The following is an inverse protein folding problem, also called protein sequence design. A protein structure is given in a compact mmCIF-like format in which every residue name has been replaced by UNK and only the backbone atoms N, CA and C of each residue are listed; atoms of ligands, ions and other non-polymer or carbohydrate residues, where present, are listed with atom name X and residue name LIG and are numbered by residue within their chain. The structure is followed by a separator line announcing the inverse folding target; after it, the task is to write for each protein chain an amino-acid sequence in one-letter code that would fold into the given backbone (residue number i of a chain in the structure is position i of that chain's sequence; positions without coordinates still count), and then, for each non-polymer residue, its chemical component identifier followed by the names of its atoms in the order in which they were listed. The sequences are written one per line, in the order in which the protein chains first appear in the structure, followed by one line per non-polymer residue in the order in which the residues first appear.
data_IF_714953048195
#
_entry.id   IF_714953048195
#
_cell.length_a   1.000
_cell.length_b   1.000
_cell.length_c   1.000
_cell.angle_alpha   90.00
_cell.angle_beta   90.00
_cell.angle_gamma   90.00
#
_symmetry.space_group_name_H-M   'P 1'
#
loop_
_entity.id
_entity.type
_entity.pdbx_description
1 polymer ?
#
# COMPACT_ATOMS: atom_id res chain seq x y z
N UNK A 1 -22.80 -71.74 -23.05
CA UNK A 1 -21.84 -70.14 -23.52
C UNK A 1 -22.63 -68.92 -24.07
N UNK A 2 -23.35 -68.77 -22.74
CA UNK A 2 -22.67 -67.25 -21.35
C UNK A 2 -21.60 -66.42 -21.72
N UNK A 3 -22.64 -65.06 -22.31
CA UNK A 3 -21.37 -64.13 -21.79
C UNK A 3 -22.06 -63.54 -23.15
N UNK A 4 -23.44 -62.21 -23.49
CA UNK A 4 -23.46 -61.32 -24.28
C UNK A 4 -22.92 -60.34 -22.99
N UNK A 5 -21.21 -59.27 -23.74
CA UNK A 5 -20.86 -58.58 -23.18
C UNK A 5 -21.78 -57.19 -23.86
N UNK A 6 -22.59 -56.74 -23.08
CA UNK A 6 -23.39 -55.42 -22.87
C UNK A 6 -22.22 -54.26 -22.59
N UNK A 7 -21.97 -53.49 -23.72
CA UNK A 7 -21.29 -52.27 -23.73
C UNK A 7 -21.94 -51.40 -22.59
N UNK A 8 -21.44 -51.11 -21.38
CA UNK A 8 -21.75 -49.97 -20.54
C UNK A 8 -21.00 -48.76 -21.43
N UNK A 9 -21.67 -47.97 -21.53
CA UNK A 9 -21.26 -46.71 -21.89
C UNK A 9 -20.60 -46.00 -20.82
N UNK A 10 -19.52 -45.84 -20.86
CA UNK A 10 -18.71 -44.98 -19.72
C UNK A 10 -19.01 -43.53 -20.18
N UNK A 11 -20.02 -42.84 -20.33
CA UNK A 11 -20.32 -41.37 -20.50
C UNK A 11 -18.79 -40.46 -20.27
N UNK A 12 -18.57 -39.94 -21.09
CA UNK A 12 -17.25 -38.64 -20.94
C UNK A 12 -17.83 -38.02 -19.48
N UNK A 13 -17.80 -38.53 -18.89
CA UNK A 13 -17.97 -37.29 -17.58
C UNK A 13 -17.02 -36.50 -17.77
N UNK A 14 -17.84 -34.96 -17.82
CA UNK A 14 -17.88 -33.81 -18.54
C UNK A 14 -15.90 -33.47 -17.26
N UNK A 15 -15.07 -33.02 -18.26
CA UNK A 15 -13.98 -32.66 -17.86
C UNK A 15 -14.22 -31.22 -17.61
N UNK A 16 -14.51 -30.74 -15.98
CA UNK A 16 -14.83 -29.25 -15.87
C UNK A 16 -13.52 -28.39 -16.11
N UNK A 17 -13.94 -27.82 -17.05
CA UNK A 17 -12.71 -26.50 -17.43
C UNK A 17 -12.15 -26.09 -16.31
N UNK A 18 -11.01 -26.46 -15.58
CA UNK A 18 -10.17 -25.82 -14.14
C UNK A 18 -9.56 -24.68 -14.94
N UNK A 19 -10.41 -23.42 -15.36
CA UNK A 19 -10.00 -22.19 -15.97
C UNK A 19 -11.24 -21.40 -16.26
N UNK A 20 -12.39 -21.36 -15.69
CA UNK A 20 -13.40 -20.30 -15.18
C UNK A 20 -12.53 -19.30 -14.51
N UNK A 21 -12.54 -17.84 -15.59
CA UNK A 21 -12.08 -16.57 -14.92
C UNK A 21 -13.40 -16.65 -13.64
N UNK A 22 -13.12 -16.31 -12.37
CA UNK A 22 -14.13 -16.19 -11.40
C UNK A 22 -14.65 -14.30 -11.89
N UNK A 23 -16.23 -15.12 -11.74
CA UNK A 23 -16.84 -13.69 -12.34
C UNK A 23 -16.64 -12.82 -11.04
N UNK A 24 -15.63 -11.36 -11.57
CA UNK A 24 -15.94 -10.63 -11.17
C UNK A 24 -17.23 -9.77 -10.28
N UNK A 25 -17.41 -10.58 -9.66
CA UNK A 25 -18.91 -9.98 -8.87
C UNK A 25 -19.20 -8.57 -9.09
N UNK A 26 -19.88 -7.76 -9.84
CA UNK A 26 -20.12 -6.37 -9.59
C UNK A 26 -20.30 -5.82 -8.74
N UNK A 27 -20.20 -6.18 -7.17
CA UNK A 27 -20.14 -5.13 -5.88
C UNK A 27 -19.35 -4.76 -6.21
N UNK A 28 -19.63 -2.84 -5.81
CA UNK A 28 -18.45 -2.17 -5.03
C UNK A 28 -17.62 -2.23 -4.48
N UNK A 29 -16.23 -2.41 -4.61
CA UNK A 29 -15.31 -3.38 -3.44
C UNK A 29 -15.79 -2.22 -2.03
N UNK A 30 -16.19 -2.92 -1.22
CA UNK A 30 -16.22 -2.63 0.39
C UNK A 30 -15.19 -2.31 0.90
N UNK A 31 -15.19 -0.98 1.70
CA UNK A 31 -13.85 -0.77 2.08
C UNK A 31 -13.46 -1.38 2.54
N UNK A 32 -13.68 -2.51 2.86
CA UNK A 32 -12.60 -4.06 3.19
C UNK A 32 -11.51 -4.37 2.02
N UNK A 33 -12.44 -4.64 0.92
CA UNK A 33 -11.96 -5.17 0.00
C UNK A 33 -10.51 -4.65 -0.86
N UNK A 34 -10.59 -3.08 -0.79
CA UNK A 34 -9.71 -2.17 -0.82
C UNK A 34 -8.24 -2.32 0.09
N UNK A 35 -8.41 -2.95 1.13
CA UNK A 35 -7.08 -3.54 2.41
C UNK A 35 -6.57 -4.82 1.74
N UNK A 36 -7.38 -5.41 1.48
CA UNK A 36 -6.97 -6.90 0.95
C UNK A 36 -5.64 -6.95 1.15
N UNK A 37 -4.98 -6.47 -0.05
CA UNK A 37 -3.88 -6.33 -0.31
C UNK A 37 -2.65 -6.31 0.82
N UNK A 38 -3.24 -4.72 1.53
CA UNK A 38 -2.52 -4.31 2.83
C UNK A 38 -2.33 -5.60 3.60
N UNK A 39 -3.72 -6.00 3.93
CA UNK A 39 -3.47 -6.76 5.11
C UNK A 39 -2.73 -8.10 4.82
N UNK A 40 -2.76 -9.06 3.58
CA UNK A 40 -1.77 -9.62 3.03
C UNK A 40 -0.30 -9.39 3.54
N UNK A 41 0.19 -8.30 3.15
CA UNK A 41 1.29 -7.69 3.68
C UNK A 41 1.60 -7.63 5.21
N UNK A 42 0.88 -7.35 5.67
CA UNK A 42 0.75 -7.38 7.16
C UNK A 42 1.05 -8.62 8.12
N UNK A 43 0.12 -9.53 7.54
CA UNK A 43 0.35 -11.04 7.62
C UNK A 43 1.58 -11.66 7.68
N UNK A 44 2.66 -11.34 6.25
CA UNK A 44 3.56 -11.76 5.74
C UNK A 44 4.90 -11.27 6.50
N UNK A 45 5.17 -9.67 7.08
CA UNK A 45 5.85 -9.12 8.16
C UNK A 45 6.98 -10.07 9.00
N UNK A 46 5.70 -11.10 9.41
CA UNK A 46 7.64 -11.63 10.29
C UNK A 46 7.87 -12.76 9.87
N UNK A 47 7.27 -13.08 8.21
CA UNK A 47 8.09 -14.68 7.90
C UNK A 47 8.96 -13.60 7.15
N UNK A 48 9.02 -12.08 6.52
CA UNK A 48 9.71 -11.52 5.67
C UNK A 48 11.00 -11.50 6.75
N UNK A 49 10.43 -11.27 7.65
CA UNK A 49 12.17 -10.76 8.76
C UNK A 49 12.61 -12.19 8.61
N UNK A 50 11.69 -13.19 8.97
CA UNK A 50 12.65 -14.51 9.46
C UNK A 50 13.24 -14.79 8.51
N UNK A 51 13.17 -15.10 7.32
CA UNK A 51 13.78 -14.88 5.64
C UNK A 51 15.33 -14.26 5.95
N UNK A 52 14.97 -12.94 5.98
CA UNK A 52 16.16 -11.85 6.05
C UNK A 52 17.12 -12.14 6.91
N UNK A 53 16.84 -12.41 8.23
CA UNK A 53 17.49 -12.65 9.30
C UNK A 53 18.30 -14.02 9.05
N UNK A 54 17.77 -15.02 8.82
CA UNK A 54 17.94 -16.40 8.41
C UNK A 54 19.20 -16.28 7.06
N UNK A 55 18.67 -15.79 6.02
CA UNK A 55 20.05 -15.22 4.95
C UNK A 55 21.26 -14.35 5.22
N UNK A 56 20.58 -13.26 6.06
CA UNK A 56 21.75 -12.78 6.88
C UNK A 56 23.11 -13.34 7.72
N UNK A 57 22.37 -14.37 8.05
CA UNK A 57 23.29 -15.33 8.96
C UNK A 57 24.16 -16.31 8.30
N UNK A 58 23.51 -17.13 7.26
CA UNK A 58 23.80 -18.16 6.49
C UNK A 58 25.24 -17.34 5.92
N UNK A 59 26.71 -18.26 6.42
CA UNK A 59 27.50 -17.80 5.40
C UNK A 59 28.15 -18.13 4.16
N UNK A 60 27.03 -19.29 3.54
CA UNK A 60 26.78 -18.95 2.03
C UNK A 60 26.42 -18.33 1.16
N UNK A 61 26.07 -16.75 1.86
CA UNK A 61 25.58 -15.61 1.14
C UNK A 61 26.56 -14.51 1.08
N UNK A 62 26.42 -14.05 -0.08
CA UNK A 62 27.91 -12.84 -0.46
C UNK A 62 27.75 -11.91 0.68
N UNK A 63 28.47 -11.02 0.83
CA UNK A 63 28.78 -9.77 1.57
C UNK A 63 28.01 -8.97 0.84
N UNK A 64 27.67 -9.20 0.04
CA UNK A 64 27.15 -7.77 -0.58
C UNK A 64 25.49 -7.68 -0.96
N UNK A 65 25.24 -9.39 -0.78
CA UNK A 65 23.93 -9.76 -0.38
C UNK A 65 23.07 -9.31 1.09
N UNK A 66 23.89 -9.81 2.03
CA UNK A 66 23.98 -9.15 3.52
C UNK A 66 23.92 -7.63 3.35
N UNK A 67 24.64 -6.92 3.15
CA UNK A 67 24.35 -5.58 2.64
C UNK A 67 23.27 -5.18 2.56
N UNK A 68 22.44 -5.35 1.24
CA UNK A 68 20.80 -5.37 1.24
C UNK A 68 20.42 -5.64 1.98
N UNK A 69 20.68 -6.61 2.32
CA UNK A 69 19.66 -7.24 3.97
C UNK A 69 19.82 -5.99 4.91
N UNK A 70 20.82 -5.54 5.36
CA UNK A 70 21.12 -4.63 6.16
C UNK A 70 20.49 -3.16 5.82
N UNK A 71 20.83 -2.45 4.65
CA UNK A 71 20.61 -1.17 3.95
C UNK A 71 18.61 -1.75 4.03
N UNK A 72 18.68 -2.59 4.02
CA UNK A 72 16.87 -2.71 4.07
C UNK A 72 16.60 -2.42 5.60
N UNK A 73 16.78 -3.24 6.11
CA UNK A 73 16.85 -3.31 7.86
C UNK A 73 16.78 -2.45 8.84
N UNK A 74 18.03 -1.37 8.12
CA UNK A 74 18.62 -0.33 8.59
C UNK A 74 17.85 1.05 8.06
N UNK A 75 17.05 0.81 6.92
CA UNK A 75 15.96 1.46 6.86
C UNK A 75 14.96 1.61 7.67
N UNK A 76 14.32 0.33 8.50
CA UNK A 76 13.07 -0.04 9.24
C UNK A 76 13.58 0.83 10.61
N UNK A 77 14.93 0.62 10.90
CA UNK A 77 14.90 1.50 12.21
C UNK A 77 15.47 2.42 12.08
N UNK A 78 16.06 3.50 11.34
CA UNK A 78 16.41 4.11 10.68
C UNK A 78 15.54 5.79 10.99
N UNK A 79 15.27 6.55 11.68
CA UNK A 79 14.35 7.94 12.42
C UNK A 79 14.44 8.88 11.25
N UNK A 80 14.57 8.56 10.00
CA UNK A 80 14.79 9.36 8.78
C UNK A 80 13.66 9.53 8.14
N UNK A 81 12.49 10.04 7.85
CA UNK A 81 11.77 9.98 7.61
C UNK A 81 11.85 10.63 6.16
N UNK A 82 11.75 9.85 5.11
CA UNK A 82 12.27 10.46 3.56
C UNK A 82 10.78 11.29 3.27
N UNK A 83 9.82 11.00 3.90
CA UNK A 83 8.49 12.02 3.59
C UNK A 83 8.12 12.77 4.39
N UNK A 84 8.12 13.72 4.35
CA UNK A 84 7.85 14.82 5.45
C UNK A 84 6.30 14.56 5.34
N UNK A 85 5.41 14.45 6.01
CA UNK A 85 3.90 14.95 6.97
C UNK A 85 2.76 15.02 5.38
N UNK A 86 2.90 14.79 4.86
CA UNK A 86 1.67 15.19 4.26
C UNK A 86 0.38 13.84 3.86
N UNK A 87 1.16 12.70 3.88
CA UNK A 87 0.30 11.20 3.56
C UNK A 87 0.21 10.55 5.07
N UNK A 88 -0.48 10.40 6.00
CA UNK A 88 -0.59 9.38 6.98
C UNK A 88 -0.22 7.70 6.84
N UNK A 89 -0.74 7.66 5.65
CA UNK A 89 -0.55 5.54 5.20
C UNK A 89 0.55 5.76 3.92
N UNK A 90 1.48 6.77 3.67
CA UNK A 90 1.82 6.73 2.47
C UNK A 90 3.62 6.00 3.21
N UNK A 91 4.12 6.81 4.39
CA UNK A 91 5.12 6.43 5.13
C UNK A 91 5.22 5.06 5.81
N UNK A 92 3.90 4.27 6.02
CA UNK A 92 4.50 2.81 6.30
C UNK A 92 4.52 1.63 5.71
N UNK A 93 3.95 2.12 4.28
CA UNK A 93 4.73 1.37 3.11
C UNK A 93 5.74 2.04 2.32
N UNK A 94 6.19 2.67 2.65
CA UNK A 94 7.72 2.84 2.02
C UNK A 94 9.09 2.34 2.57
N UNK A 95 8.41 2.32 4.34
CA UNK A 95 9.74 1.24 4.77
C UNK A 95 9.38 -0.23 4.61
N UNK A 96 8.47 -0.54 4.36
CA UNK A 96 8.22 -1.94 3.80
C UNK A 96 8.43 -2.37 2.37
N UNK A 97 8.47 -1.09 1.63
CA UNK A 97 8.91 -1.43 -0.03
C UNK A 97 9.90 -1.19 0.18
N UNK A 98 11.37 -0.77 1.03
CA UNK A 98 13.13 -0.52 1.01
C UNK A 98 12.92 -2.02 1.57
N UNK A 99 12.38 -2.41 2.65
CA UNK A 99 12.88 -3.82 3.30
C UNK A 99 12.66 -5.18 1.90
N UNK A 100 11.46 -5.14 1.62
CA UNK A 100 11.42 -5.84 0.40
C UNK A 100 12.41 -5.76 -1.10
N UNK A 101 12.61 -4.46 -1.06
CA UNK A 101 14.01 -4.06 -2.22
C UNK A 101 15.34 -4.82 -1.43
N UNK A 102 15.68 -4.78 -0.33
CA UNK A 102 16.59 -5.21 0.01
C UNK A 102 16.72 -6.51 0.10
N UNK A 103 15.83 -7.49 0.62
CA UNK A 103 15.32 -8.61 0.10
C UNK A 103 15.19 -9.13 -1.28
N UNK A 104 14.56 -8.62 -2.25
CA UNK A 104 15.21 -9.10 -3.65
C UNK A 104 16.52 -8.57 -4.04
N UNK A 105 17.18 -7.73 -3.49
CA UNK A 105 18.73 -7.59 -3.90
C UNK A 105 19.78 -8.78 -3.47
N UNK A 106 19.32 -8.97 -2.11
CA UNK A 106 19.89 -9.76 -1.64
C UNK A 106 19.54 -11.32 -2.30
N UNK A 107 18.51 -12.11 -2.57
CA UNK A 107 18.15 -12.60 -3.71
C UNK A 107 18.49 -13.09 -4.93
N UNK A 108 18.66 -11.69 -5.67
CA UNK A 108 19.55 -11.44 -6.61
C UNK A 108 21.22 -11.98 -6.96
N UNK A 109 21.39 -11.50 -5.70
CA UNK A 109 22.96 -11.71 -5.58
C UNK A 109 23.55 -12.95 -4.84
N UNK A 110 22.60 -13.80 -4.35
CA UNK A 110 22.83 -15.00 -3.91
C UNK A 110 22.71 -16.38 -4.65
N UNK A 111 23.05 -17.79 -4.47
CA UNK A 111 23.04 -18.92 -4.57
C UNK A 111 21.60 -19.12 -4.98
N UNK A 112 21.29 -19.53 -6.18
CA UNK A 112 19.74 -20.20 -5.90
C UNK A 112 19.10 -21.21 -5.07
N UNK A 113 20.32 -21.95 -5.37
CA UNK A 113 19.86 -23.50 -4.14
C UNK A 113 19.80 -23.21 -2.64
N UNK A 114 20.36 -22.06 -2.29
CA UNK A 114 20.75 -21.49 -1.04
C UNK A 114 19.03 -20.51 -0.59
N UNK A 115 18.73 -19.97 -1.89
CA UNK A 115 16.95 -19.17 -1.56
C UNK A 115 16.34 -20.02 -1.40
N UNK A 116 16.39 -20.62 -2.68
CA UNK A 116 15.02 -21.53 -2.55
C UNK A 116 15.24 -22.60 -1.18
N UNK A 117 15.91 -23.21 -0.47
CA UNK A 117 16.01 -23.88 0.56
C UNK A 117 15.25 -22.50 1.77
N UNK A 118 15.75 -21.22 2.27
CA UNK A 118 15.58 -20.50 3.39
C UNK A 118 13.85 -20.50 2.61
N UNK A 119 13.48 -20.05 1.72
CA UNK A 119 12.18 -19.73 1.00
C UNK A 119 11.01 -21.55 1.67
N UNK A 120 11.75 -22.34 1.06
CA UNK A 120 10.73 -23.47 1.19
C UNK A 120 10.87 -23.40 2.63
N UNK A 121 11.59 -23.23 3.16
CA UNK A 121 11.61 -23.57 5.22
C UNK A 121 10.31 -22.92 5.92
N UNK A 122 10.15 -21.91 5.02
CA UNK A 122 9.34 -21.19 5.52
C UNK A 122 7.49 -21.53 4.93
N UNK A 123 8.06 -21.97 3.83
CA UNK A 123 6.57 -21.94 2.81
C UNK A 123 5.90 -21.19 1.91
N UNK A 124 7.20 -20.03 1.16
CA UNK A 124 6.82 -18.96 0.98
C UNK A 124 7.55 -18.75 -0.63
N UNK A 125 6.49 -18.69 -1.74
CA UNK A 125 7.44 -18.48 -2.73
C UNK A 125 8.49 -17.56 -3.26
N UNK A 126 9.74 -17.71 -4.11
CA UNK A 126 10.09 -15.92 -3.91
C UNK A 126 9.84 -15.54 -5.11
N UNK A 127 8.87 -15.75 -5.67
CA UNK A 127 8.35 -14.68 -6.57
C UNK A 127 7.16 -14.21 -6.19
N UNK A 128 6.53 -14.36 -4.89
CA UNK A 128 5.75 -13.59 -4.03
C UNK A 128 6.44 -12.29 -3.62
N UNK A 129 7.88 -12.10 -3.44
CA UNK A 129 8.32 -10.87 -3.07
C UNK A 129 8.18 -10.22 -4.27
N UNK A 130 8.22 -10.29 -5.57
CA UNK A 130 8.05 -9.37 -6.49
C UNK A 130 6.10 -8.90 -6.61
N UNK A 131 5.56 -9.91 -6.55
CA UNK A 131 4.29 -9.39 -6.27
C UNK A 131 3.51 -8.41 -5.27
N UNK A 132 4.29 -8.80 -4.41
CA UNK A 132 4.09 -7.61 -2.79
C UNK A 132 4.78 -6.65 -3.23
N UNK A 133 5.84 -6.15 -3.98
CA UNK A 133 6.68 -5.49 -4.31
C UNK A 133 5.53 -4.38 -5.48
N UNK A 134 4.88 -5.25 -6.33
CA UNK A 134 3.99 -4.65 -7.42
C UNK A 134 2.37 -4.07 -6.60
N UNK A 135 2.49 -4.87 -5.51
CA UNK A 135 1.13 -4.81 -4.33
C UNK A 135 1.78 -3.18 -3.98
N UNK A 136 2.58 -3.34 -3.03
CA UNK A 136 2.80 -1.44 -2.43
C UNK A 136 3.23 -0.27 -3.87
N UNK A 137 3.50 -0.59 -4.21
CA UNK A 137 3.95 0.13 -5.87
C UNK A 137 2.54 0.74 -6.02
N UNK A 138 1.65 0.07 -6.68
CA UNK A 138 0.66 0.18 -6.93
C UNK A 138 -0.53 0.98 -5.85
N UNK A 139 -0.35 0.60 -4.66
CA UNK A 139 -1.09 1.18 -3.44
C UNK A 139 -0.63 2.27 -3.14
N UNK A 140 0.44 2.80 -3.18
CA UNK A 140 1.72 3.81 -3.06
C UNK A 140 0.86 4.82 -4.36
N UNK A 141 0.81 4.96 -5.74
CA UNK A 141 0.46 5.47 -6.68
C UNK A 141 -0.84 5.86 -6.47
N UNK A 142 -1.64 4.78 -6.10
CA UNK A 142 -3.04 5.22 -6.03
C UNK A 142 -3.25 6.68 -4.98
N UNK A 143 -2.76 5.63 -3.94
CA UNK A 143 -3.09 7.04 -2.60
C UNK A 143 -2.35 8.41 -2.84
N UNK A 144 -1.28 8.53 -3.50
CA UNK A 144 -0.69 9.75 -3.84
C UNK A 144 -1.34 10.06 -5.13
N UNK A 145 -2.27 9.42 -6.62
CA UNK A 145 -3.10 10.26 -7.08
C UNK A 145 -4.29 10.46 -6.31
N UNK A 146 -4.82 9.68 -5.76
CA UNK A 146 -5.94 10.11 -4.77
C UNK A 146 -5.75 11.74 -4.25
N UNK A 147 -4.88 12.06 -3.49
CA UNK A 147 -4.53 13.12 -2.70
C UNK A 147 -4.21 14.05 -3.08
N UNK A 148 -3.40 13.69 -4.90
CA UNK A 148 -3.40 14.93 -5.74
C UNK A 148 -4.91 15.55 -6.17
N UNK A 149 -5.55 14.41 -6.60
CA UNK A 149 -7.00 14.52 -7.73
C UNK A 149 -8.50 15.45 -6.50
N UNK A 150 -8.27 14.88 -5.01
CA UNK A 150 -8.88 15.04 -3.89
C UNK A 150 -8.60 16.12 -2.81
N UNK A 151 -7.55 16.80 -3.19
CA UNK A 151 -6.76 17.46 -2.58
C UNK A 151 -7.11 19.15 -2.82
N UNK A 152 -7.10 19.05 -4.48
CA UNK A 152 -7.54 20.34 -4.82
C UNK A 152 -9.09 20.45 -4.56
N UNK A 153 -9.74 19.57 -4.62
CA UNK A 153 -10.95 19.70 -3.97
C UNK A 153 -11.54 20.38 -2.92
N UNK A 154 -10.50 19.43 -1.92
CA UNK A 154 -10.76 19.52 -0.53
C UNK A 154 -10.26 21.21 0.12
N UNK A 155 -9.04 21.47 -0.34
CA UNK A 155 -8.95 22.95 -0.49
C UNK A 155 -10.01 24.20 -0.83
N UNK A 156 -10.43 23.88 -2.51
CA UNK A 156 -11.62 24.47 -2.93
C UNK A 156 -12.73 24.56 -2.00
N UNK A 157 -13.14 23.76 -1.27
CA UNK A 157 -14.03 23.68 -0.35
C UNK A 157 -14.04 24.57 0.77
N UNK A 158 -12.92 24.20 1.42
CA UNK A 158 -12.20 25.32 2.53
C UNK A 158 -12.13 26.92 2.22
N UNK A 159 -11.58 27.06 1.21
CA UNK A 159 -11.59 28.06 0.63
C UNK A 159 -12.61 28.83 0.44
N UNK A 160 -13.76 28.06 0.04
CA UNK A 160 -15.16 29.34 0.24
C UNK A 160 -15.84 29.63 1.35
N UNK A 161 -15.68 28.45 2.43
CA UNK A 161 -15.75 28.75 3.46
C UNK A 161 -15.38 30.36 4.33
N UNK A 162 -13.71 29.74 4.37
CA UNK A 162 -12.71 31.09 4.54
C UNK A 162 -13.23 32.41 3.88
N UNK A 163 -13.97 32.75 3.08
CA UNK A 163 -13.97 33.77 2.11
C UNK A 163 -15.43 34.24 2.43
N UNK A 164 -16.31 33.58 3.12
CA UNK A 164 -17.26 33.52 3.62
C UNK A 164 -17.44 34.63 5.06
N UNK A 165 -16.47 34.20 6.02
CA UNK A 165 -16.04 34.50 7.10
C UNK A 165 -14.99 35.47 7.01
N UNK A 166 -14.13 36.09 6.08
CA UNK A 166 -13.63 37.17 5.86
C UNK A 166 -14.64 38.34 5.98
N UNK A 167 -15.36 38.06 4.43
CA UNK A 167 -16.57 38.97 4.40
C UNK A 167 -17.16 39.38 5.58
N UNK A 168 -17.59 38.83 6.31
CA UNK A 168 -18.41 38.72 7.71
C UNK A 168 -17.33 39.88 8.53
N UNK A 169 -16.62 39.37 8.24
CA UNK A 169 -15.07 40.37 9.55
C UNK A 169 -15.18 41.74 8.95
N UNK A 170 -15.13 41.86 7.76
CA UNK A 170 -15.08 43.50 7.43
C UNK A 170 -16.37 44.35 7.50
N UNK A 171 -17.67 44.06 7.29
CA UNK A 171 -18.64 44.70 7.63
C UNK A 171 -18.62 45.02 9.39
N UNK A 172 -18.61 44.61 9.88
CA UNK A 172 -18.48 44.94 11.32
C UNK A 172 -17.55 45.96 11.77
N UNK A 173 -16.69 46.52 10.68
CA UNK A 173 -15.52 47.26 11.16
C UNK A 173 -16.14 49.17 10.99
N UNK A 174 -16.68 48.65 9.19
CA UNK A 174 -17.38 50.11 8.86
C UNK A 174 -18.56 50.88 9.90
N UNK A 175 -19.24 49.71 10.39
CA UNK A 175 -20.39 50.05 11.17
C UNK A 175 -19.98 50.62 12.67
N UNK A 176 -18.83 50.24 13.01
CA UNK A 176 -18.21 50.88 14.56
C UNK A 176 -17.33 51.83 13.75
N UNK A 177 -17.13 52.88 12.58
CA UNK A 177 -16.16 53.95 12.46
C UNK A 177 -17.60 55.20 12.08
N UNK A 178 -18.99 54.52 11.22
CA UNK A 178 -19.92 55.27 11.42
C UNK A 178 -20.99 56.25 12.41
N UNK A 179 -20.16 55.23 13.21
CA UNK A 179 -20.86 55.57 14.89
C UNK A 179 -20.32 56.23 15.49
N UNK A 180 -19.12 56.87 14.84
CA UNK A 180 -18.15 57.23 16.05
C UNK A 180 -18.25 59.21 15.09
N UNK A 181 -18.69 59.00 13.79
CA UNK A 181 -18.73 60.46 13.30
C UNK A 181 -19.67 61.39 13.48
N UNK A 182 -21.12 60.72 14.13
CA UNK A 182 -22.58 61.75 14.24
C UNK A 182 -22.55 62.22 15.61
N UNK A 183 -21.35 62.28 16.28
CA UNK A 183 -21.56 62.39 17.80
C UNK A 183 -20.63 63.87 18.57
N UNK A 184 -20.34 64.91 16.91
CA UNK A 184 -19.62 66.05 17.08
C UNK A 184 -20.33 66.87 15.96
N UNK A 185 -21.42 66.95 15.91
CA UNK A 185 -22.44 67.76 15.10
C UNK A 185 -23.56 68.59 16.55
N UNK A 186 -23.34 69.32 17.15
CA UNK A 186 -24.67 69.92 18.14
C UNK A 186 -23.72 71.53 18.40
N UNK A 187 -24.10 72.17 17.65
CA UNK A 187 -23.69 73.44 17.39
C UNK A 187 -24.74 73.56 18.44
N UNK A 188 -24.39 74.47 19.90
CA UNK A 188 -24.87 75.82 20.17
C UNK A 188 -24.82 77.26 19.68
#
# INVERSE_FOLDING_TARGET
MTGQIQGDMISPGSIEPINQPRAFTGAPPSQASALDPMWRLIKRLPTYARISTALARDPRIPGAAKAMLIAGGAYLVSPIDLVPGFIPVAGQLDDLYVVLLGLRGAIRLSPPDVIDEHFARVGLAVAIVDEDLTAIRTLVRRGLKWSFDNGGKAFARMSRQATSLARRARQGRQERQEGHSNHDQNPL
#
